data_IF_719684451315
#
_entry.id   IF_719684451315
#
_cell.length_a   1.000
_cell.length_b   1.000
_cell.length_c   1.000
_cell.angle_alpha   90.00
_cell.angle_beta   90.00
_cell.angle_gamma   90.00
#
_symmetry.space_group_name_H-M   'P 1'
#
loop_
_entity.id
_entity.type
_entity.pdbx_description
1 polymer ?
#
# COMPACT_ATOMS: atom_id res chain seq x y z
N UNK A 1 -45.02 27.55 -50.58
CA UNK A 1 -46.59 27.31 -50.93
C UNK A 1 -46.99 26.02 -50.22
N UNK A 2 -47.52 25.82 -49.03
CA UNK A 2 -48.38 26.75 -48.16
C UNK A 2 -48.37 25.42 -46.94
N UNK A 3 -48.64 26.51 -45.56
CA UNK A 3 -49.25 26.10 -44.35
C UNK A 3 -50.51 25.87 -44.49
N UNK A 4 -51.30 24.55 -43.67
CA UNK A 4 -51.96 25.06 -42.55
C UNK A 4 -51.64 24.43 -41.33
N UNK A 5 -51.41 25.07 -39.79
CA UNK A 5 -52.47 25.72 -38.94
C UNK A 5 -53.63 25.53 -38.83
N UNK A 6 -53.93 24.56 -37.88
CA UNK A 6 -55.01 25.08 -36.64
C UNK A 6 -54.73 24.35 -35.55
N UNK A 7 -54.64 25.42 -34.30
CA UNK A 7 -55.47 24.80 -32.87
C UNK A 7 -56.56 25.61 -32.81
N UNK A 8 -57.02 26.07 -31.76
CA UNK A 8 -56.95 25.12 -30.26
C UNK A 8 -58.22 24.46 -29.48
N UNK A 9 -58.48 24.24 -28.63
CA UNK A 9 -59.08 24.23 -27.20
C UNK A 9 -58.75 23.29 -25.99
N UNK A 10 -59.23 23.30 -25.38
CA UNK A 10 -59.42 23.98 -23.81
C UNK A 10 -60.40 23.16 -22.97
N UNK A 11 -59.85 22.61 -21.73
CA UNK A 11 -60.44 22.08 -20.12
C UNK A 11 -61.06 20.97 -20.03
N UNK A 12 -60.79 20.59 -19.31
CA UNK A 12 -61.86 19.90 -18.16
C UNK A 12 -60.64 19.38 -17.10
N UNK A 13 -60.03 19.56 -15.91
CA UNK A 13 -60.75 19.55 -14.40
C UNK A 13 -60.73 18.24 -14.19
N UNK A 14 -60.29 17.68 -13.13
CA UNK A 14 -60.45 17.00 -11.34
C UNK A 14 -59.33 16.11 -11.45
N UNK A 15 -58.29 16.70 -10.40
CA UNK A 15 -58.47 16.60 -8.60
C UNK A 15 -58.40 14.96 -8.52
N UNK A 16 -57.47 14.20 -7.64
CA UNK A 16 -57.65 13.66 -6.23
C UNK A 16 -56.29 13.70 -5.82
N UNK A 17 -56.78 14.44 -4.42
CA UNK A 17 -55.10 14.43 -3.12
C UNK A 17 -55.13 12.81 -2.54
N UNK A 18 -53.57 13.06 -2.26
CA UNK A 18 -53.88 11.91 -1.02
C UNK A 18 -52.48 12.06 -0.02
N UNK A 19 -52.86 12.64 0.83
CA UNK A 19 -51.66 12.94 1.93
C UNK A 19 -51.07 11.29 2.18
N UNK A 20 -49.94 11.39 2.75
CA UNK A 20 -49.53 10.61 4.03
C UNK A 20 -48.12 9.89 3.82
N UNK A 21 -47.24 11.15 4.88
CA UNK A 21 -46.89 10.75 6.21
C UNK A 21 -45.43 9.65 6.14
N UNK A 22 -44.24 10.40 6.62
CA UNK A 22 -43.45 9.78 7.31
C UNK A 22 -43.57 9.21 8.56
N UNK A 23 -43.23 7.62 8.32
CA UNK A 23 -43.04 6.67 9.40
C UNK A 23 -41.34 6.58 9.98
N UNK A 24 -41.45 7.44 11.44
CA UNK A 24 -40.29 7.18 12.46
C UNK A 24 -40.64 5.94 13.26
N UNK A 25 -40.18 4.88 13.37
CA UNK A 25 -40.67 4.24 14.38
C UNK A 25 -39.35 3.93 15.55
N UNK A 26 -39.40 4.54 16.26
CA UNK A 26 -39.04 4.17 18.04
C UNK A 26 -40.23 3.03 18.27
N UNK A 27 -39.41 2.13 18.91
CA UNK A 27 -40.15 1.28 20.02
C UNK A 27 -39.47 1.10 20.92
N UNK A 28 -40.09 1.46 22.27
CA UNK A 28 -39.53 1.26 23.72
C UNK A 28 -39.93 -0.53 23.99
N UNK A 29 -38.95 -0.96 24.80
CA UNK A 29 -39.55 -2.29 25.37
C UNK A 29 -40.86 -2.26 26.18
N UNK A 30 -41.16 -3.70 26.53
CA UNK A 30 -41.09 -4.04 27.89
C UNK A 30 -40.46 -4.71 28.89
N UNK A 31 -39.73 -4.82 30.22
CA UNK A 31 -38.99 -5.60 31.03
C UNK A 31 -40.14 -6.80 31.25
N UNK A 32 -38.81 -7.73 31.32
CA UNK A 32 -39.59 -9.61 32.34
C UNK A 32 -38.46 -9.86 32.54
N UNK A 33 -37.99 -10.19 33.99
CA UNK A 33 -36.90 -10.86 34.72
C UNK A 33 -36.76 -12.05 34.06
N UNK A 34 -35.19 -12.55 34.89
CA UNK A 34 -34.62 -13.58 35.68
C UNK A 34 -34.34 -14.73 34.45
N UNK A 35 -33.43 -14.95 34.74
CA UNK A 35 -32.31 -16.08 35.54
C UNK A 35 -30.72 -15.91 34.94
N UNK A 36 -29.78 -15.49 35.89
CA UNK A 36 -28.51 -15.54 36.29
C UNK A 36 -28.20 -17.16 36.32
N UNK A 37 -27.19 -17.85 35.39
CA UNK A 37 -26.58 -19.19 36.19
C UNK A 37 -24.87 -19.04 35.89
N UNK A 38 -24.51 -19.08 37.23
CA UNK A 38 -22.94 -19.05 37.45
C UNK A 38 -22.75 -19.90 37.26
N UNK A 39 -21.51 -20.75 36.38
CA UNK A 39 -21.30 -21.84 36.61
C UNK A 39 -19.71 -21.94 37.01
N UNK A 40 -19.53 -21.75 38.54
CA UNK A 40 -18.50 -22.09 39.31
C UNK A 40 -17.71 -23.55 39.49
N UNK A 41 -16.73 -23.75 38.89
CA UNK A 41 -16.08 -25.15 38.81
C UNK A 41 -14.48 -24.90 39.81
N UNK A 42 -14.59 -25.21 41.21
CA UNK A 42 -13.67 -25.63 41.67
C UNK A 42 -12.22 -25.92 41.63
N UNK A 43 -11.60 -25.49 42.79
CA UNK A 43 -10.23 -25.59 43.19
C UNK A 43 -10.36 -26.82 43.47
N UNK A 44 -9.09 -27.56 43.37
CA UNK A 44 -8.51 -28.88 44.20
C UNK A 44 -6.71 -28.29 44.22
N UNK A 45 -6.54 -28.13 45.72
CA UNK A 45 -5.31 -28.21 46.43
C UNK A 45 -4.45 -29.52 46.78
N UNK A 46 -3.33 -29.19 47.15
CA UNK A 46 -2.31 -30.38 47.94
C UNK A 46 -1.80 -31.38 47.06
N UNK A 47 -0.72 -31.06 46.08
CA UNK A 47 0.49 -31.60 47.38
C UNK A 47 2.16 -30.73 47.67
N UNK A 48 2.53 -30.61 48.47
CA UNK A 48 3.68 -29.98 48.84
C UNK A 48 5.13 -30.58 47.88
N UNK A 49 6.25 -30.29 48.27
CA UNK A 49 7.57 -31.01 47.52
C UNK A 49 8.56 -29.73 48.28
N UNK A 50 8.39 -29.17 49.41
CA UNK A 50 9.72 -27.92 49.70
C UNK A 50 10.93 -28.84 49.94
N UNK A 51 11.90 -27.80 49.14
CA UNK A 51 13.55 -27.99 49.45
C UNK A 51 13.81 -26.54 49.64
N UNK A 52 14.97 -26.21 50.75
CA UNK A 52 15.09 -24.57 51.14
C UNK A 52 16.99 -24.44 50.70
N UNK A 53 16.96 -23.51 50.30
CA UNK A 53 18.64 -22.77 50.27
C UNK A 53 19.34 -23.34 50.45
N UNK A 54 20.62 -23.08 49.84
CA UNK A 54 21.29 -21.72 49.81
C UNK A 54 23.08 -22.05 49.13
N UNK A 55 23.95 -21.05 48.61
CA UNK A 55 24.20 -20.15 47.56
C UNK A 55 25.53 -20.18 46.72
N UNK A 56 25.83 -20.33 45.34
CA UNK A 56 27.17 -20.12 44.88
C UNK A 56 26.88 -18.79 43.91
N UNK A 57 27.48 -17.95 44.59
CA UNK A 57 27.93 -16.69 43.82
C UNK A 57 28.85 -17.32 42.36
N UNK A 58 29.25 -16.90 41.50
CA UNK A 58 29.89 -16.59 40.51
C UNK A 58 29.08 -16.26 39.07
N UNK A 59 30.19 -15.34 38.08
CA UNK A 59 29.51 -15.20 36.58
C UNK A 59 28.87 -14.40 36.37
N UNK A 60 28.58 -12.95 36.89
CA UNK A 60 28.82 -11.82 35.79
C UNK A 60 28.89 -11.97 34.62
N UNK A 61 28.14 -12.66 33.55
CA UNK A 61 28.86 -12.57 31.79
C UNK A 61 27.77 -11.67 31.51
N UNK A 62 27.97 -10.30 31.30
CA UNK A 62 27.18 -9.59 30.54
C UNK A 62 27.27 -9.60 28.33
N UNK A 63 26.31 -10.82 28.07
CA UNK A 63 26.21 -10.96 26.63
C UNK A 63 24.46 -11.60 26.82
N UNK A 64 23.77 -10.70 26.10
CA UNK A 64 22.51 -10.80 25.82
C UNK A 64 22.59 -10.44 24.24
N UNK A 65 22.25 -10.85 23.10
CA UNK A 65 22.06 -10.50 22.26
C UNK A 65 20.81 -9.68 21.51
N UNK A 66 20.81 -8.85 21.53
CA UNK A 66 19.92 -7.69 20.97
C UNK A 66 20.19 -7.10 19.99
N UNK A 67 19.99 -7.34 18.76
CA UNK A 67 19.99 -6.35 17.61
C UNK A 67 21.87 -5.71 17.07
N UNK A 68 22.30 -7.02 17.09
CA UNK A 68 23.69 -6.54 16.51
C UNK A 68 23.40 -6.39 14.56
N UNK A 69 23.21 -4.62 14.31
CA UNK A 69 23.33 -4.62 12.88
C UNK A 69 24.91 -5.01 12.26
N UNK A 70 24.93 -5.55 11.13
CA UNK A 70 25.48 -5.86 10.20
C UNK A 70 26.63 -5.17 10.11
N UNK A 71 28.07 -5.23 10.31
CA UNK A 71 28.86 -4.18 10.69
C UNK A 71 29.33 -3.92 8.86
N UNK A 72 29.33 -3.06 8.54
CA UNK A 72 29.95 -2.87 6.99
C UNK A 72 31.62 -2.99 7.37
N UNK A 73 32.08 -3.96 5.89
CA UNK A 73 33.56 -3.76 5.49
C UNK A 73 33.62 -2.89 4.41
N UNK A 74 34.31 -1.67 4.75
CA UNK A 74 34.25 -0.53 3.80
C UNK A 74 35.35 -1.12 2.92
N UNK A 75 35.94 -1.69 2.38
CA UNK A 75 37.17 -2.02 1.87
C UNK A 75 36.56 -2.67 0.77
N UNK A 76 35.39 -3.08 -0.24
CA UNK A 76 35.33 -3.83 -1.24
C UNK A 76 33.86 -2.91 -2.31
N UNK A 77 33.49 -1.73 -0.82
CA UNK A 77 32.87 -1.14 -1.96
C UNK A 77 33.39 -0.32 -3.24
N UNK A 78 32.85 -0.44 -4.29
CA UNK A 78 32.55 0.06 -5.63
C UNK A 78 31.74 1.14 -5.43
N UNK A 79 32.30 2.76 -5.24
CA UNK A 79 32.15 4.02 -5.40
C UNK A 79 31.26 3.82 -6.98
N UNK A 80 29.81 3.37 -6.75
CA UNK A 80 28.86 3.59 -7.86
C UNK A 80 27.72 4.31 -7.17
N UNK A 81 27.23 5.50 -7.34
CA UNK A 81 26.31 6.13 -7.03
C UNK A 81 24.53 5.39 -7.23
N UNK A 82 24.09 4.47 -6.74
CA UNK A 82 22.63 5.42 -5.91
C UNK A 82 21.89 5.90 -4.84
N UNK A 83 22.31 6.86 -4.79
CA UNK A 83 21.41 7.12 -3.76
C UNK A 83 19.90 7.78 -4.37
N UNK A 84 19.29 6.71 -3.48
CA UNK A 84 17.69 6.59 -3.28
C UNK A 84 17.25 8.06 -3.08
N UNK A 85 17.34 8.93 -3.72
CA UNK A 85 16.62 10.33 -3.52
C UNK A 85 15.25 10.29 -3.21
N UNK A 86 14.60 11.31 -2.51
CA UNK A 86 13.32 11.31 -2.93
C UNK A 86 13.06 12.29 -4.14
N UNK A 87 12.59 11.76 -4.71
CA UNK A 87 12.47 12.66 -6.65
C UNK A 87 12.19 14.15 -6.03
N UNK A 88 12.76 15.13 -7.09
CA UNK A 88 12.89 16.67 -7.11
C UNK A 88 11.51 17.18 -7.46
N UNK A 89 10.77 16.18 -7.80
CA UNK A 89 8.96 16.84 -7.94
C UNK A 89 8.17 16.65 -7.02
N UNK A 90 8.65 16.04 -5.68
CA UNK A 90 8.15 15.58 -4.52
C UNK A 90 8.63 16.60 -3.94
N UNK A 91 9.80 16.51 -3.27
CA UNK A 91 10.54 17.75 -2.74
C UNK A 91 9.87 19.42 -3.17
N UNK A 92 9.51 19.58 -4.83
CA UNK A 92 8.79 20.42 -5.04
C UNK A 92 7.85 20.85 -4.50
N UNK A 93 6.97 19.89 -4.38
CA UNK A 93 5.52 20.01 -3.79
C UNK A 93 5.32 19.62 -2.18
N UNK A 94 5.51 18.81 -1.90
CA UNK A 94 5.59 18.22 -0.40
C UNK A 94 5.38 19.43 0.36
N UNK A 95 4.42 19.33 1.02
CA UNK A 95 5.50 20.19 2.55
C UNK A 95 6.53 19.59 3.62
N UNK A 96 7.18 21.01 3.69
CA UNK A 96 8.73 20.35 4.35
C UNK A 96 8.35 20.86 5.62
N UNK A 97 8.56 20.42 6.73
CA UNK A 97 9.14 20.62 8.08
C UNK A 97 10.53 20.35 8.32
N UNK A 98 11.24 21.48 8.18
CA UNK A 98 12.37 21.51 8.53
C UNK A 98 13.28 21.76 9.75
N UNK A 99 13.98 20.53 10.67
CA UNK A 99 14.66 20.76 11.78
C UNK A 99 13.34 20.88 12.97
N UNK A 100 12.28 19.65 12.71
CA UNK A 100 11.03 19.74 14.05
C UNK A 100 11.91 19.64 15.20
N UNK A 101 10.62 20.59 16.18
CA UNK A 101 11.21 20.53 17.43
C UNK A 101 10.32 19.66 18.32
N UNK A 102 9.50 18.98 18.10
CA UNK A 102 8.98 17.55 18.56
C UNK A 102 8.26 16.75 17.77
N UNK A 103 7.41 15.67 18.10
CA UNK A 103 6.72 15.10 17.39
C UNK A 103 5.40 15.39 17.05
N UNK A 104 4.68 16.10 17.71
CA UNK A 104 3.59 16.69 17.83
C UNK A 104 3.92 17.87 16.50
N UNK A 105 4.64 18.63 16.48
CA UNK A 105 4.78 19.30 15.30
C UNK A 105 4.73 18.11 14.21
N UNK A 106 5.52 17.32 13.98
CA UNK A 106 4.97 16.69 12.62
C UNK A 106 3.60 15.88 12.20
N UNK A 107 2.78 14.68 14.04
CA UNK A 107 1.60 15.24 13.57
C UNK A 107 0.50 16.13 13.34
N UNK A 108 0.57 17.50 13.76
CA UNK A 108 -0.13 18.47 13.47
C UNK A 108 -0.03 18.63 11.92
N UNK A 109 1.14 18.92 11.43
CA UNK A 109 1.30 18.40 9.76
C UNK A 109 0.77 17.26 9.12
N UNK A 110 0.72 16.29 9.78
CA UNK A 110 0.05 15.15 8.73
C UNK A 110 -1.32 15.23 8.71
N UNK A 111 -2.09 15.42 10.10
CA UNK A 111 -3.23 15.87 10.31
C UNK A 111 -3.92 17.42 9.52
N UNK A 112 -2.83 17.82 9.28
CA UNK A 112 -3.61 19.29 8.31
C UNK A 112 -3.71 19.17 6.89
N UNK A 113 -2.82 18.10 6.10
CA UNK A 113 -2.66 17.70 4.72
C UNK A 113 -4.17 16.33 5.02
N UNK A 114 -4.25 15.63 5.72
CA UNK A 114 -5.74 14.70 5.82
C UNK A 114 -6.88 15.70 5.72
N UNK A 115 -6.79 16.64 6.93
CA UNK A 115 -8.20 17.75 6.81
C UNK A 115 -8.14 18.30 5.15
N UNK A 116 -7.05 18.58 4.42
CA UNK A 116 -7.32 19.57 3.08
C UNK A 116 -7.80 17.79 2.32
N UNK A 117 -7.82 16.74 2.21
CA UNK A 117 -8.52 15.72 1.57
C UNK A 117 -9.56 15.56 1.88
N UNK A 118 -9.99 15.38 3.12
CA UNK A 118 -11.47 15.15 3.25
C UNK A 118 -12.54 16.68 2.95
N UNK A 119 -11.99 17.44 2.52
CA UNK A 119 -12.16 18.83 2.29
C UNK A 119 -13.09 19.35 0.69
N UNK A 120 -12.87 18.43 0.11
CA UNK A 120 -13.53 18.02 -1.22
C UNK A 120 -12.44 19.14 -2.16
N UNK A 121 -11.15 20.12 -1.88
CA UNK A 121 -10.33 20.62 -2.39
C UNK A 121 -8.83 19.60 -2.20
N UNK A 122 -8.49 18.51 -2.66
CA UNK A 122 -7.17 17.86 -2.16
C UNK A 122 -6.17 18.81 -2.22
N UNK A 123 -5.16 18.99 -1.65
CA UNK A 123 -3.64 19.18 -1.93
C UNK A 123 -3.00 19.04 -2.97
N UNK A 124 -2.09 19.89 -3.31
CA UNK A 124 -1.22 19.85 -4.47
C UNK A 124 -0.54 18.53 -4.18
N UNK A 125 -0.31 17.93 -2.80
CA UNK A 125 0.89 17.42 -2.40
C UNK A 125 -0.28 15.89 -1.39
N UNK A 126 0.37 14.86 -1.56
CA UNK A 126 0.17 13.87 -0.09
C UNK A 126 1.74 13.54 0.60
N UNK A 127 2.46 14.64 0.41
CA UNK A 127 3.61 14.48 1.24
C UNK A 127 3.83 15.77 2.04
N UNK A 128 4.40 15.42 3.36
CA UNK A 128 5.27 15.99 4.20
C UNK A 128 6.31 15.14 4.52
N UNK A 129 7.63 16.08 3.95
CA UNK A 129 8.79 15.54 4.36
C UNK A 129 9.48 16.69 5.52
N UNK A 130 10.14 15.57 6.18
CA UNK A 130 10.83 16.45 7.60
C UNK A 130 11.90 15.95 7.24
N UNK A 131 12.86 17.44 7.28
CA UNK A 131 14.35 17.16 7.32
C UNK A 131 15.45 17.69 8.16
N UNK A 132 16.65 17.07 8.45
CA UNK A 132 17.17 17.32 9.16
C UNK A 132 16.60 17.48 10.55
N UNK A 133 16.32 15.72 10.87
CA UNK A 133 15.61 15.61 12.12
C UNK A 133 16.52 15.43 13.50
N UNK A 134 16.46 16.43 14.38
CA UNK A 134 17.36 16.50 15.69
C UNK A 134 17.69 14.86 15.72
N UNK A 135 18.52 14.20 16.44
CA UNK A 135 19.05 13.07 16.52
C UNK A 135 18.30 12.16 17.54
N UNK A 136 17.75 12.88 18.40
CA UNK A 136 17.29 12.36 19.47
C UNK A 136 16.19 12.07 19.00
N UNK A 137 15.07 12.61 18.53
CA UNK A 137 13.71 12.91 18.24
C UNK A 137 13.87 11.85 17.21
N UNK A 138 14.82 11.55 16.06
CA UNK A 138 15.20 10.42 15.04
C UNK A 138 14.78 9.36 15.77
N UNK A 139 15.79 9.30 16.71
CA UNK A 139 16.33 7.59 17.74
C UNK A 139 14.37 7.86 18.03
N UNK A 140 14.15 8.70 19.00
CA UNK A 140 12.60 8.22 19.24
C UNK A 140 11.51 7.90 18.73
N UNK A 141 11.52 8.59 17.31
CA UNK A 141 10.63 8.42 15.83
C UNK A 141 10.95 7.19 14.83
N UNK A 142 11.91 6.51 15.28
CA UNK A 142 12.42 5.00 14.64
C UNK A 142 12.08 3.80 16.00
N UNK A 143 12.30 4.38 17.23
CA UNK A 143 11.97 3.23 18.38
C UNK A 143 10.13 3.02 18.64
N UNK A 144 9.35 4.22 17.97
CA UNK A 144 8.15 4.00 17.93
C UNK A 144 7.73 3.48 16.76
N UNK A 145 7.28 2.06 16.17
CA UNK A 145 7.27 1.37 14.60
C UNK A 145 5.70 2.06 14.54
N UNK A 146 4.97 2.07 15.73
CA UNK A 146 3.89 2.87 15.00
C UNK A 146 3.46 3.92 13.76
N UNK A 147 3.46 3.95 12.87
CA UNK A 147 3.05 4.96 11.79
C UNK A 147 1.37 4.95 11.86
N UNK A 148 1.49 6.36 11.79
CA UNK A 148 0.31 7.58 12.14
C UNK A 148 -0.79 6.63 11.14
N UNK A 149 -2.13 6.16 11.51
CA UNK A 149 -3.22 5.11 11.08
C UNK A 149 -3.45 6.34 9.13
N UNK A 150 -2.87 5.43 8.06
CA UNK A 150 -3.71 6.09 6.97
C UNK A 150 -2.10 7.08 6.15
N UNK A 151 -0.86 6.19 6.56
CA UNK A 151 0.50 7.17 6.23
C UNK A 151 1.13 6.14 5.95
N UNK A 152 1.84 6.02 5.12
CA UNK A 152 2.95 5.19 4.54
C UNK A 152 4.41 6.46 4.77
N UNK A 153 5.33 5.48 5.26
CA UNK A 153 7.20 6.21 5.07
C UNK A 153 8.06 5.65 4.52
N UNK A 154 8.74 6.55 4.21
CA UNK A 154 9.68 6.67 3.50
C UNK A 154 11.09 7.09 4.25
N UNK A 155 11.84 6.34 4.60
CA UNK A 155 12.80 6.82 6.21
C UNK A 155 14.12 6.79 5.11
N UNK A 156 15.22 8.01 5.23
CA UNK A 156 16.21 8.05 4.71
C UNK A 156 17.37 8.13 5.71
N UNK A 157 17.92 7.25 6.29
CA UNK A 157 18.55 7.14 7.97
C UNK A 157 19.60 8.27 7.58
N UNK A 158 20.59 8.02 6.36
CA UNK A 158 21.99 8.98 6.32
C UNK A 158 22.07 10.35 6.64
N UNK A 159 20.31 10.98 5.84
CA UNK A 159 20.15 12.10 5.95
C UNK A 159 19.65 12.35 7.52
N UNK A 160 18.69 11.65 7.82
CA UNK A 160 17.94 12.00 9.32
C UNK A 160 16.85 12.60 8.49
N UNK A 161 16.04 12.37 7.63
CA UNK A 161 15.02 12.84 6.94
C UNK A 161 13.85 11.37 6.74
N UNK A 162 12.50 11.92 6.65
CA UNK A 162 11.46 11.29 6.58
C UNK A 162 10.62 11.25 5.74
N UNK A 163 9.98 10.83 4.88
CA UNK A 163 8.92 11.41 3.59
C UNK A 163 7.77 10.62 4.07
N UNK A 164 6.94 11.37 4.82
CA UNK A 164 5.34 10.82 5.20
C UNK A 164 4.52 11.02 3.64
N UNK A 165 3.67 10.09 2.94
CA UNK A 165 2.63 9.95 2.44
C UNK A 165 1.27 10.17 2.74
N UNK A 166 0.64 10.63 2.89
CA UNK A 166 -0.77 10.68 3.52
C UNK A 166 -1.78 10.42 2.22
N UNK A 167 -2.29 8.69 3.14
CA UNK A 167 -3.12 8.01 2.01
C UNK A 167 -4.29 8.59 2.06
N UNK A 168 -5.04 9.51 1.05
CA UNK A 168 -6.34 9.51 1.02
C UNK A 168 -7.10 8.45 1.11
N UNK A 169 -7.98 8.09 2.51
CA UNK A 169 -8.59 6.58 2.62
C UNK A 169 -9.51 5.98 1.74
N UNK A 170 -10.41 6.64 1.29
CA UNK A 170 -11.03 5.95 0.63
C UNK A 170 -10.76 5.62 -1.44
N UNK A 171 -10.41 6.00 -1.75
CA UNK A 171 -9.69 5.97 -2.97
C UNK A 171 -9.05 4.99 -3.42
N UNK A 172 -7.49 5.30 -2.81
CA UNK A 172 -6.25 4.60 -2.15
C UNK A 172 -6.48 2.96 -2.11
N UNK A 173 -7.45 3.03 -0.80
CA UNK A 173 -7.93 1.76 -0.17
C UNK A 173 -8.55 0.61 -1.47
N UNK A 174 -9.48 1.59 -1.96
CA UNK A 174 -10.57 1.05 -3.05
C UNK A 174 -9.32 0.44 -4.34
N UNK A 175 -8.60 1.27 -5.16
CA UNK A 175 -7.26 0.78 -5.65
C UNK A 175 -6.85 -0.21 -5.36
N UNK A 176 -6.50 -0.43 -4.28
CA UNK A 176 -5.26 -1.73 -3.41
C UNK A 176 -6.39 -2.90 -3.31
N UNK A 177 -7.47 -2.49 -2.57
CA UNK A 177 -8.54 -3.51 -2.52
C UNK A 177 -8.61 -4.48 -3.44
N UNK A 178 -9.28 -3.46 -4.76
CA UNK A 178 -9.62 -4.06 -6.22
C UNK A 178 -8.86 -4.99 -6.86
N UNK A 179 -7.32 -4.40 -6.70
CA UNK A 179 -5.91 -4.93 -7.47
C UNK A 179 -5.95 -6.48 -6.76
N UNK A 180 -6.01 -6.21 -5.75
CA UNK A 180 -5.85 -7.91 -4.54
C UNK A 180 -6.92 -8.61 -4.95
N UNK A 181 -8.10 -8.40 -5.23
CA UNK A 181 -9.09 -8.78 -5.57
C UNK A 181 -8.82 -9.41 -7.01
N UNK A 182 -8.49 -8.74 -7.73
CA UNK A 182 -7.98 -9.23 -9.36
C UNK A 182 -7.83 -10.47 -9.44
N UNK A 183 -5.97 -10.22 -8.29
CA UNK A 183 -5.00 -11.34 -8.14
C UNK A 183 -5.63 -12.56 -7.55
N UNK A 184 -6.61 -12.42 -6.70
CA UNK A 184 -7.18 -13.63 -5.95
C UNK A 184 -8.10 -14.47 -6.90
N UNK A 185 -8.91 -13.55 -7.69
CA UNK A 185 -9.68 -14.25 -8.75
C UNK A 185 -9.53 -14.72 -9.74
N UNK A 186 -8.13 -14.41 -9.98
CA UNK A 186 -7.66 -14.27 -11.21
C UNK A 186 -6.33 -15.49 -10.73
N UNK A 187 -5.99 -15.93 -10.13
CA UNK A 187 -5.04 -16.99 -9.72
C UNK A 187 -6.19 -18.41 -9.04
N UNK A 188 -7.06 -17.93 -8.49
CA UNK A 188 -8.38 -18.66 -7.77
C UNK A 188 -8.75 -19.87 -9.19
N UNK A 189 -9.49 -18.88 -9.87
CA UNK A 189 -9.56 -19.54 -11.84
C UNK A 189 -8.77 -20.67 -12.13
N UNK A 190 -7.07 -19.87 -11.78
CA UNK A 190 -6.43 -21.46 -12.21
C UNK A 190 -6.17 -22.68 -11.29
N UNK A 191 -6.80 -22.45 -9.98
CA UNK A 191 -6.75 -23.83 -8.91
C UNK A 191 -5.11 -23.15 -8.16
N UNK A 192 -5.11 -22.13 -7.93
CA UNK A 192 -3.93 -21.30 -7.22
C UNK A 192 -4.44 -20.54 -6.27
N UNK A 193 -4.53 -21.42 -4.85
CA UNK A 193 -4.96 -20.40 -3.63
C UNK A 193 -4.23 -20.14 -2.41
N UNK A 194 -4.57 -19.32 -1.86
CA UNK A 194 -4.16 -18.35 -0.33
C UNK A 194 -4.71 -19.39 0.30
N UNK A 195 -5.88 -19.71 0.46
CA UNK A 195 -6.51 -20.45 1.53
C UNK A 195 -6.53 -21.64 1.59
N UNK A 196 -6.98 -22.61 0.55
CA UNK A 196 -7.11 -24.15 0.18
C UNK A 196 -5.59 -25.05 0.26
N UNK A 197 -4.53 -24.53 -0.19
CA UNK A 197 -3.66 -25.06 -0.14
C UNK A 197 -3.08 -24.84 1.69
N UNK A 198 -2.21 -25.93 2.00
CA UNK A 198 -1.36 -26.44 2.97
C UNK A 198 0.26 -26.59 2.95
N UNK A 199 0.71 -25.91 2.70
CA UNK A 199 1.18 -23.99 2.85
C UNK A 199 0.70 -23.74 2.08
N UNK A 200 0.21 -22.21 2.01
CA UNK A 200 -0.62 -21.46 0.90
C UNK A 200 0.23 -21.05 -0.45
N UNK A 201 -0.41 -21.42 -1.29
CA UNK A 201 0.57 -21.29 -2.90
C UNK A 201 1.34 -19.95 -2.80
N UNK A 202 0.39 -18.74 -2.47
CA UNK A 202 0.81 -16.90 -1.77
C UNK A 202 0.01 -16.47 -1.23
N UNK A 203 0.18 -15.43 -0.66
CA UNK A 203 0.20 -14.13 0.18
C UNK A 203 0.26 -13.12 -0.39
N UNK A 204 -0.89 -12.52 0.20
CA UNK A 204 -1.08 -11.43 0.18
C UNK A 204 -0.54 -10.06 1.49
N UNK A 205 0.33 -9.33 1.22
CA UNK A 205 0.26 -8.61 2.46
C UNK A 205 0.52 -6.95 2.14
N UNK A 206 0.00 -5.46 2.64
CA UNK A 206 0.53 -4.20 2.15
C UNK A 206 0.82 -3.39 3.10
N UNK A 207 1.68 -3.75 4.29
CA UNK A 207 2.00 -3.33 5.63
C UNK A 207 3.30 -3.35 6.19
N UNK A 208 4.33 -4.43 5.25
CA UNK A 208 5.49 -5.10 6.30
C UNK A 208 6.46 -4.12 5.59
N UNK A 209 7.52 -3.39 6.20
CA UNK A 209 8.54 -2.49 6.20
C UNK A 209 9.52 -3.18 5.67
N UNK A 210 10.34 -2.80 4.44
CA UNK A 210 11.21 -3.38 3.98
C UNK A 210 12.37 -2.53 4.14
N UNK A 211 13.66 -3.29 4.35
CA UNK A 211 14.93 -2.26 5.03
C UNK A 211 15.42 -2.80 3.75
N UNK A 212 15.77 -1.72 3.08
CA UNK A 212 16.98 -1.77 1.82
C UNK A 212 18.68 -0.98 2.49
N UNK A 213 19.57 -0.44 1.81
CA UNK A 213 20.46 -0.58 1.94
C UNK A 213 20.96 0.61 3.05
N UNK A 214 20.40 2.21 2.39
CA UNK A 214 20.11 3.07 3.73
C UNK A 214 18.64 3.87 3.44
N UNK A 215 17.79 3.11 3.04
CA UNK A 215 16.45 3.06 3.51
C UNK A 215 15.49 2.46 3.70
N UNK A 216 14.62 2.72 4.48
CA UNK A 216 13.12 1.65 4.61
C UNK A 216 11.67 2.62 4.07
N UNK A 217 10.82 1.05 3.29
CA UNK A 217 9.89 1.85 2.60
C UNK A 217 8.84 0.56 2.83
N UNK A 218 7.79 0.70 2.98
CA UNK A 218 6.14 0.05 2.86
C UNK A 218 5.94 0.02 1.72
N UNK A 219 5.07 -0.89 0.82
CA UNK A 219 4.35 -1.27 -0.07
C UNK A 219 2.90 -1.13 0.33
N UNK A 220 2.23 -0.56 -0.97
CA UNK A 220 0.67 -0.28 -0.73
C UNK A 220 0.32 -1.95 -0.99
N UNK A 221 0.77 -2.86 -1.52
CA UNK A 221 0.46 -4.13 -1.53
C UNK A 221 1.43 -4.71 -2.22
N UNK A 222 2.03 -6.21 -1.86
CA UNK A 222 2.98 -6.86 -2.00
C UNK A 222 2.58 -8.53 -2.28
N UNK A 223 3.31 -9.19 -3.20
CA UNK A 223 2.44 -10.58 -3.73
C UNK A 223 4.01 -11.52 -3.18
N UNK A 224 3.56 -12.49 -2.37
CA UNK A 224 4.78 -13.43 -2.23
C UNK A 224 4.57 -15.04 -2.32
N UNK A 225 4.87 -15.42 -3.22
CA UNK A 225 4.83 -17.01 -3.86
C UNK A 225 5.40 -18.12 -2.84
N UNK A 226 4.54 -18.98 -2.34
CA UNK A 226 4.62 -20.01 -1.63
C UNK A 226 4.08 -19.26 -0.04
N UNK A 227 3.35 -17.98 0.18
CA UNK A 227 3.08 -17.58 1.52
C UNK A 227 4.15 -16.46 2.32
N UNK A 228 3.99 -16.18 3.12
CA UNK A 228 4.26 -14.89 3.85
C UNK A 228 5.81 -15.74 4.69
N UNK A 229 6.71 -15.13 4.45
CA UNK A 229 7.94 -15.71 5.54
C UNK A 229 7.68 -15.80 6.71
N UNK A 230 8.03 -16.81 7.33
CA UNK A 230 7.73 -17.53 8.39
C UNK A 230 8.57 -16.42 9.59
N UNK A 231 8.48 -15.60 10.47
CA UNK A 231 8.96 -14.74 11.29
C UNK A 231 9.90 -14.74 12.19
N UNK A 232 10.59 -16.41 12.57
CA UNK A 232 11.77 -16.95 12.85
C UNK A 232 12.46 -17.32 12.21
N UNK A 233 12.32 -16.73 10.58
CA UNK A 233 13.51 -16.46 9.76
C UNK A 233 14.45 -15.79 9.82
N UNK A 234 15.94 -15.47 9.95
CA UNK A 234 17.12 -14.19 9.88
C UNK A 234 16.88 -13.03 8.73
N UNK A 235 15.55 -13.58 7.43
CA UNK A 235 15.39 -12.80 6.76
C UNK A 235 14.47 -12.65 6.27
N UNK A 236 13.32 -11.88 5.93
CA UNK A 236 12.08 -11.07 5.80
C UNK A 236 12.06 -11.27 4.32
N UNK A 237 11.96 -12.57 3.55
CA UNK A 237 11.77 -12.77 2.00
C UNK A 237 11.34 -11.89 1.10
N UNK A 238 11.38 -11.21 -0.16
CA UNK A 238 11.45 -10.02 -0.64
C UNK A 238 9.82 -10.32 -1.44
N UNK A 239 8.96 -9.54 -2.08
CA UNK A 239 7.81 -9.92 -2.95
C UNK A 239 8.69 -9.81 -4.15
N UNK A 240 7.67 -10.60 -4.97
CA UNK A 240 8.01 -11.04 -5.98
C UNK A 240 7.31 -9.87 -7.16
N UNK A 241 6.27 -9.25 -6.47
CA UNK A 241 5.22 -8.63 -6.85
C UNK A 241 4.86 -6.82 -6.17
N UNK A 242 5.28 -5.46 -5.93
CA UNK A 242 4.70 -4.69 -5.69
C UNK A 242 3.46 -4.02 -6.41
N UNK A 243 2.23 -3.59 -5.64
CA UNK A 243 1.71 -2.18 -6.19
C UNK A 243 2.37 -1.31 -5.21
N UNK A 244 2.32 -0.42 -6.07
CA UNK A 244 2.30 1.01 -5.48
C UNK A 244 1.18 2.18 -6.16
N UNK A 245 0.11 2.30 -5.33
CA UNK A 245 -0.58 3.11 -5.42
C UNK A 245 -0.91 4.25 -5.53
N UNK A 246 -0.68 5.41 -6.26
CA UNK A 246 -0.52 6.83 -5.67
C UNK A 246 -1.60 7.81 -6.10
N UNK A 247 -2.28 8.66 -5.18
CA UNK A 247 -3.59 9.53 -5.26
C UNK A 247 -3.36 11.26 -5.35
N UNK A 248 -3.28 11.82 -6.62
CA UNK A 248 -2.57 13.26 -6.46
C UNK A 248 -0.78 12.95 -6.56
N UNK A 249 -0.28 11.85 -6.67
CA UNK A 249 0.95 11.69 -6.71
C UNK A 249 1.58 11.56 -8.32
N UNK A 250 2.67 12.39 -8.09
CA UNK A 250 3.71 12.53 -9.18
C UNK A 250 3.66 10.83 -10.00
N UNK A 251 3.34 10.65 -11.01
CA UNK A 251 4.12 9.27 -11.63
C UNK A 251 5.59 9.17 -11.74
N UNK A 252 6.25 10.16 -12.15
CA UNK A 252 7.53 10.28 -11.89
C UNK A 252 8.08 9.68 -10.48
N UNK A 253 7.15 10.21 -9.33
CA UNK A 253 7.86 9.72 -7.98
C UNK A 253 6.97 7.90 -7.47
N UNK A 254 6.37 7.38 -8.13
CA UNK A 254 5.90 6.05 -8.49
C UNK A 254 6.84 5.44 -9.64
N UNK A 255 7.19 6.25 -10.20
CA UNK A 255 8.47 5.13 -10.98
C UNK A 255 9.75 5.23 -9.99
N UNK A 256 10.01 6.20 -9.00
CA UNK A 256 11.24 6.41 -8.64
C UNK A 256 11.18 5.00 -7.39
N UNK A 257 9.93 4.46 -6.97
CA UNK A 257 9.76 3.88 -5.98
C UNK A 257 9.51 2.59 -6.73
N UNK A 258 9.32 2.17 -8.43
CA UNK A 258 9.53 1.24 -8.70
C UNK A 258 11.28 0.74 -8.86
N UNK A 259 11.93 1.48 -8.87
CA UNK A 259 13.46 1.51 -9.25
C UNK A 259 13.85 1.19 -7.81
N UNK A 260 13.09 2.25 -6.68
CA UNK A 260 13.62 1.41 -5.52
C UNK A 260 13.38 0.14 -5.26
N UNK A 261 12.13 -0.70 -5.30
CA UNK A 261 11.93 -2.01 -4.67
C UNK A 261 12.87 -2.72 -5.74
N UNK A 262 13.10 -2.34 -6.81
CA UNK A 262 13.91 -3.99 -7.70
C UNK A 262 15.40 -3.40 -7.13
N UNK A 263 16.00 -2.30 -6.78
CA UNK A 263 17.78 -2.39 -6.46
C UNK A 263 17.59 -2.92 -5.12
N UNK A 264 16.61 -2.52 -3.84
CA UNK A 264 17.05 -2.60 -2.65
C UNK A 264 16.77 -4.18 -2.38
N UNK A 265 15.56 -4.94 -3.50
CA UNK A 265 15.61 -6.17 -2.84
C UNK A 265 16.49 -7.05 -3.70
N UNK A 266 17.66 -6.39 -3.99
CA UNK A 266 18.70 -7.41 -4.89
C UNK A 266 17.86 -8.22 -6.20
N UNK A 267 17.02 -7.61 -6.77
CA UNK A 267 16.19 -7.88 -7.93
C UNK A 267 14.93 -9.01 -7.73
N UNK A 268 14.78 -9.25 -6.24
CA UNK A 268 13.82 -10.15 -5.76
C UNK A 268 12.74 -9.65 -5.95
N UNK A 269 12.58 -8.17 -6.01
CA UNK A 269 10.91 -7.85 -6.77
C UNK A 269 10.94 -7.48 -7.59
N UNK A 270 10.69 -8.23 -8.83
CA UNK A 270 11.04 -8.08 -10.56
C UNK A 270 9.73 -7.58 -11.08
N UNK A 271 8.49 -7.36 -10.29
CA UNK A 271 7.25 -6.75 -11.00
C UNK A 271 7.05 -5.74 -10.40
N UNK A 272 6.64 -4.66 -10.87
CA UNK A 272 6.20 -3.14 -9.55
C UNK A 272 5.05 -2.63 -10.75
N UNK A 273 3.91 -3.20 -10.26
CA UNK A 273 2.72 -2.40 -10.74
C UNK A 273 2.63 -1.17 -10.15
N UNK A 274 2.64 0.07 -11.25
CA UNK A 274 2.26 1.65 -10.67
C UNK A 274 0.55 1.63 -10.81
N UNK A 275 -0.26 2.46 -10.18
CA UNK A 275 -1.01 2.87 -10.40
C UNK A 275 -1.06 4.44 -10.33
N UNK A 276 -1.24 5.62 -10.84
CA UNK A 276 -1.52 7.11 -10.58
C UNK A 276 -3.12 7.20 -10.87
N UNK A 277 -3.21 7.93 -9.49
CA UNK A 277 -5.05 8.45 -9.92
C UNK A 277 -4.70 10.29 -9.73
N UNK A 278 -5.44 10.81 -10.97
CA UNK A 278 -5.26 12.45 -10.75
C UNK A 278 -6.49 12.87 -10.59
N UNK A 279 -7.02 13.52 -9.67
CA UNK A 279 -8.13 14.17 -9.55
C UNK A 279 -8.10 15.39 -10.14
N UNK A 280 -8.92 16.04 -11.05
CA UNK A 280 -8.69 17.62 -11.54
C UNK A 280 -9.45 18.49 -10.90
N UNK A 281 -9.39 19.56 -10.47
CA UNK A 281 -9.58 20.58 -9.61
C UNK A 281 -10.56 21.37 -10.27
N UNK A 282 -11.47 20.98 -11.65
CA UNK A 282 -11.81 21.87 -12.01
C UNK A 282 -13.74 22.10 -12.40
N UNK A 283 -14.10 20.54 -11.59
CA UNK A 283 -15.62 21.08 -11.44
C UNK A 283 -16.06 21.28 -10.41
N UNK A 284 -16.69 21.55 -9.42
CA UNK A 284 -17.24 22.18 -7.91
C UNK A 284 -18.67 21.32 -8.24
N UNK A 285 -19.00 20.53 -9.05
CA UNK A 285 -20.57 20.18 -9.60
C UNK A 285 -20.43 18.63 -10.27
N UNK A 286 -19.65 17.29 -10.07
CA UNK A 286 -20.00 16.59 -10.59
C UNK A 286 -18.66 15.44 -9.96
N UNK A 287 -19.06 14.13 -9.05
CA UNK A 287 -18.44 13.21 -8.96
C UNK A 287 -17.72 12.27 -10.32
N UNK A 288 -16.56 13.34 -10.76
CA UNK A 288 -15.48 12.61 -11.74
C UNK A 288 -14.20 11.52 -10.81
N UNK A 289 -14.93 10.32 -11.99
CA UNK A 289 -13.11 9.25 -11.86
C UNK A 289 -12.30 10.43 -11.65
N UNK A 290 -11.39 9.75 -11.26
CA UNK A 290 -9.78 10.45 -11.47
C UNK A 290 -9.60 9.83 -12.78
N UNK A 291 -8.97 10.83 -13.29
CA UNK A 291 -7.59 9.95 -14.47
C UNK A 291 -6.70 9.03 -13.96
N UNK A 292 -6.77 8.02 -14.58
CA UNK A 292 -5.82 6.98 -14.17
C UNK A 292 -4.53 6.66 -14.87
N UNK A 293 -3.31 6.08 -14.84
CA UNK A 293 -2.14 5.50 -15.65
C UNK A 293 -1.90 4.20 -14.58
N UNK A 294 -1.66 3.04 -15.41
CA UNK A 294 -1.55 1.81 -14.95
C UNK A 294 -0.03 1.22 -15.84
N UNK A 295 0.97 1.49 -15.02
CA UNK A 295 2.23 0.93 -15.77
C UNK A 295 2.80 -0.83 -14.85
N UNK A 296 3.40 -1.65 -16.05
CA UNK A 296 3.62 -2.54 -15.45
C UNK A 296 5.21 -2.16 -15.51
N UNK A 297 5.80 -2.57 -14.62
CA UNK A 297 7.35 -2.15 -14.78
C UNK A 297 7.78 -3.71 -14.27
N UNK A 298 8.86 -4.66 -15.09
CA UNK A 298 9.54 -5.71 -15.21
C UNK A 298 10.91 -5.86 -15.24
N UNK A 299 11.91 -6.53 -15.05
CA UNK A 299 12.86 -6.85 -15.09
C UNK A 299 13.11 -6.91 -16.97
N UNK A 300 13.99 -6.37 -17.50
CA UNK A 300 14.08 -7.22 -18.55
C UNK A 300 16.07 -7.10 -19.22
N UNK A 301 16.59 -7.64 -20.31
CA UNK A 301 17.72 -7.71 -20.56
C UNK A 301 17.98 -5.85 -20.73
N UNK A 302 19.26 -6.10 -20.28
CA UNK A 302 19.77 -4.38 -20.36
C UNK A 302 20.77 -3.94 -21.92
N UNK A 303 20.15 -3.18 -23.01
CA UNK A 303 20.26 -3.48 -24.21
C UNK A 303 21.55 -2.29 -24.35
N UNK A 304 21.70 -1.57 -23.31
CA UNK A 304 22.70 -0.41 -23.15
C UNK A 304 24.41 -0.97 -24.13
N UNK A 305 24.48 -1.02 -25.23
CA UNK A 305 25.63 -0.96 -25.66
C UNK A 305 27.04 -0.62 -25.01
N UNK A 306 26.67 0.01 -24.56
CA UNK A 306 27.88 1.07 -22.95
C UNK A 306 27.89 -0.16 -21.98
N UNK A 307 29.19 -0.83 -21.91
CA UNK A 307 29.85 -1.54 -21.25
C UNK A 307 30.53 -0.23 -19.87
N UNK A 308 30.29 -0.14 -18.95
CA UNK A 308 30.52 0.46 -17.96
C UNK A 308 30.93 -0.17 -16.77
N UNK A 309 32.65 -0.14 -16.31
CA UNK A 309 32.22 -0.64 -14.49
C UNK A 309 30.93 -0.44 -13.70
N UNK A 310 30.56 -1.57 -13.68
CA UNK A 310 29.31 -1.55 -13.13
C UNK A 310 28.00 -2.19 -13.76
N UNK A 311 27.89 -2.48 -15.35
CA UNK A 311 27.55 -2.93 -16.29
C UNK A 311 26.10 -3.97 -15.14
N UNK A 312 25.07 -3.60 -15.53
CA UNK A 312 23.97 -4.33 -15.19
C UNK A 312 23.30 -5.58 -16.37
N UNK A 313 23.25 -6.57 -16.25
CA UNK A 313 23.05 -7.28 -17.46
C UNK A 313 21.46 -7.00 -17.60
N UNK A 314 20.91 -6.97 -16.62
CA UNK A 314 19.27 -6.64 -16.49
C UNK A 314 18.89 -5.67 -15.34
N UNK A 315 17.38 -4.65 -16.03
CA UNK A 315 17.23 -3.67 -15.29
C UNK A 315 15.78 -3.60 -15.64
N UNK A 316 14.91 -2.45 -14.62
CA UNK A 316 14.03 -2.98 -14.26
C UNK A 316 13.12 -1.66 -15.28
N UNK A 317 12.64 -2.24 -16.08
CA UNK A 317 11.99 -0.92 -17.36
C UNK A 317 10.36 -1.10 -17.26
N UNK A 318 9.86 0.10 -17.35
CA UNK A 318 7.82 0.26 -17.52
C UNK A 318 8.15 -0.89 -19.09
N UNK A 319 7.26 -1.52 -19.56
CA UNK A 319 6.93 -2.92 -20.15
C UNK A 319 5.70 -2.51 -20.63
N UNK A 320 4.39 -2.36 -19.86
CA UNK A 320 3.37 -2.73 -20.49
C UNK A 320 2.64 -0.97 -19.79
N UNK A 321 1.67 -0.57 -20.57
CA UNK A 321 0.84 0.43 -19.70
C UNK A 321 -0.31 0.88 -20.22
N UNK A 322 -1.32 1.80 -19.41
CA UNK A 322 -2.84 1.72 -19.87
C UNK A 322 -3.17 3.01 -19.28
N UNK A 323 -4.15 3.40 -19.49
CA UNK A 323 -4.48 4.79 -18.69
C UNK A 323 -6.48 4.67 -19.14
N UNK A 324 -6.94 5.35 -18.20
CA UNK A 324 -8.82 5.27 -17.81
C UNK A 324 -8.75 7.28 -17.41
N UNK A 325 -9.53 7.50 -18.74
CA UNK A 325 -9.85 8.63 -19.33
C UNK A 325 -11.57 8.78 -19.30
N UNK A 326 -12.36 9.96 -18.31
CA UNK A 326 -13.52 10.28 -19.21
C UNK A 326 -14.43 8.37 -19.13
N UNK A 327 -14.26 7.33 -18.33
CA UNK A 327 -15.06 6.63 -18.09
C UNK A 327 -14.22 5.36 -19.37
N UNK A 328 -13.17 5.48 -20.25
CA UNK A 328 -12.71 5.00 -21.35
C UNK A 328 -11.41 4.31 -20.42
N UNK A 329 -11.38 3.39 -21.10
CA UNK A 329 -9.93 2.48 -20.96
C UNK A 329 -8.76 2.79 -22.30
N UNK A 330 -7.89 3.10 -22.59
CA UNK A 330 -7.04 3.17 -23.25
C UNK A 330 -5.50 2.24 -23.44
N UNK A 331 -5.20 1.42 -24.34
CA UNK A 331 -4.04 0.68 -24.19
C UNK A 331 -4.42 -0.91 -24.30
N UNK A 332 -3.40 -1.95 -24.37
CA UNK A 332 -3.21 -3.09 -24.45
C UNK A 332 -3.73 -3.45 -22.99
N UNK A 333 -4.44 -4.87 -23.51
CA UNK A 333 -4.00 -5.85 -21.91
C UNK A 333 -2.73 -5.91 -21.57
N UNK A 334 -2.83 -5.86 -20.00
CA UNK A 334 -1.50 -5.80 -19.58
C UNK A 334 -1.83 -7.35 -18.65
N UNK A 335 -0.50 -8.13 -19.00
CA UNK A 335 0.21 -9.09 -18.89
C UNK A 335 0.64 -9.11 -17.51
N UNK A 336 0.51 -10.10 -16.95
CA UNK A 336 2.14 -10.21 -15.67
C UNK A 336 2.40 -11.79 -15.82
N UNK A 337 3.49 -11.95 -16.55
CA UNK A 337 3.75 -13.74 -16.77
C UNK A 337 3.60 -14.28 -15.38
N UNK A 338 3.12 -15.39 -15.50
CA UNK A 338 2.53 -16.30 -14.24
C UNK A 338 3.95 -16.80 -13.78
N UNK A 339 4.93 -17.15 -14.62
CA UNK A 339 6.07 -18.00 -14.16
C UNK A 339 7.37 -16.39 -13.20
N UNK A 340 6.97 -15.58 -13.47
CA UNK A 340 7.44 -14.11 -12.65
C UNK A 340 6.85 -13.82 -11.72
N UNK A 341 5.38 -13.98 -11.66
CA UNK A 341 4.69 -13.43 -10.65
C UNK A 341 5.35 -15.23 -9.35
N UNK A 342 4.77 -16.04 -9.73
CA UNK A 342 4.50 -17.24 -8.51
C UNK A 342 6.07 -18.17 -8.69
N UNK A 343 6.93 -17.32 -9.23
CA UNK A 343 8.81 -17.46 -9.19
C UNK A 343 8.79 -19.53 -9.40
N UNK A 344 7.87 -20.01 -9.79
CA UNK A 344 7.93 -21.61 -10.72
C UNK A 344 6.94 -21.53 -12.33
N UNK A 345 7.44 -22.47 -12.97
CA UNK A 345 6.62 -22.84 -14.06
C UNK A 345 5.72 -23.03 -14.11
N UNK A 346 4.61 -22.95 -14.62
CA UNK A 346 2.99 -23.81 -14.86
C UNK A 346 3.02 -24.75 -14.38
N UNK A 347 2.44 -25.68 -13.84
CA UNK A 347 1.86 -26.64 -12.98
C UNK A 347 1.17 -27.45 -14.11
N UNK A 348 0.47 -26.89 -14.76
CA UNK A 348 -0.71 -27.41 -15.01
C UNK A 348 -1.22 -26.77 -16.14
N UNK A 349 -2.67 -27.06 -17.40
CA UNK A 349 -2.91 -25.70 -18.28
C UNK A 349 -3.87 -24.70 -18.00
N UNK A 350 -4.28 -24.76 -17.14
CA UNK A 350 -4.67 -23.83 -16.49
C UNK A 350 -4.09 -22.58 -16.09
N UNK A 351 -2.89 -22.89 -15.21
CA UNK A 351 -2.10 -21.83 -14.77
C UNK A 351 -1.47 -20.98 -15.80
N UNK A 352 -1.90 -19.88 -16.67
CA UNK A 352 -1.98 -18.72 -16.93
C UNK A 352 -1.19 -17.71 -16.60
N UNK A 353 -0.72 -16.63 -17.71
CA UNK A 353 -0.25 -15.44 -17.68
C UNK A 353 -1.45 -14.77 -16.62
N UNK A 354 -1.41 -13.50 -15.77
CA UNK A 354 -2.62 -12.95 -15.59
C UNK A 354 -2.46 -11.68 -16.31
N UNK A 355 -4.03 -11.59 -16.73
CA UNK A 355 -4.22 -10.59 -17.93
C UNK A 355 -5.27 -9.41 -17.24
N UNK A 356 -4.86 -8.31 -17.07
CA UNK A 356 -5.40 -7.14 -16.38
C UNK A 356 -6.13 -6.56 -17.49
N UNK A 357 -7.25 -7.07 -18.40
CA UNK A 357 -8.06 -6.80 -19.14
C UNK A 357 -8.38 -5.67 -19.13
N UNK A 358 -9.04 -4.32 -20.07
CA UNK A 358 -10.17 -3.22 -19.92
C UNK A 358 -11.08 -3.08 -19.37
N UNK A 359 -11.99 -4.19 -18.76
CA UNK A 359 -13.07 -4.73 -18.14
C UNK A 359 -12.47 -4.51 -16.85
N UNK A 360 -11.58 -5.29 -15.80
CA UNK A 360 -10.63 -5.16 -15.05
C UNK A 360 -10.04 -3.87 -14.36
N UNK A 361 -9.63 -2.79 -15.95
CA UNK A 361 -9.47 -1.64 -15.41
C UNK A 361 -10.20 -1.10 -15.43
N UNK A 362 -11.25 -0.99 -15.80
CA UNK A 362 -12.79 -0.53 -15.54
C UNK A 362 -13.04 -0.19 -13.92
N UNK A 363 -12.85 -1.87 -13.58
CA UNK A 363 -13.52 -2.02 -12.05
C UNK A 363 -12.48 -1.49 -10.61
N UNK A 364 -11.01 -1.75 -11.35
CA UNK A 364 -10.26 -0.93 -10.35
C UNK A 364 -10.55 0.99 -10.43
N UNK A 365 -10.44 0.82 -11.45
CA UNK A 365 -10.45 2.57 -11.71
C UNK A 365 -12.21 3.36 -11.18
N UNK A 366 -13.70 2.74 -11.26
CA UNK A 366 -14.42 2.84 -10.84
C UNK A 366 -15.15 2.68 -9.19
#
# INVERSE_FOLDING_TARGET
>A
METPSFAPDRTSQSSHLSDSSSFTTHSTMPAGNTELSELSIRSRDVDRGSKQISPVSDLLDSSSPLFQYPKFNPSNAAEDCFETEIHPTTTRTALIINRPSSREEIEVAINMIKKQFDSGCPPPSQYLLVKCIPSKLFKALMEDQETPKGVCVLILHHKQEILYRIMPGAWHQLIVQRFNQWIDITLGAMGVSFWDSNPPDYDLAGSTRRIGSASEKEPDASFYPGGLPVPEGPVVAWPSLVLEAGVSESLAQLRADAQWWYANSGHRTNIVVLISAQFHSQSHSQCHSPDMSIEIWTEVENQSELRTRGWQSQVLQCTQRASFTNGVVSGPVLVIPFQNLMRRPAQNPTETDLELTPEFILKICR
#
